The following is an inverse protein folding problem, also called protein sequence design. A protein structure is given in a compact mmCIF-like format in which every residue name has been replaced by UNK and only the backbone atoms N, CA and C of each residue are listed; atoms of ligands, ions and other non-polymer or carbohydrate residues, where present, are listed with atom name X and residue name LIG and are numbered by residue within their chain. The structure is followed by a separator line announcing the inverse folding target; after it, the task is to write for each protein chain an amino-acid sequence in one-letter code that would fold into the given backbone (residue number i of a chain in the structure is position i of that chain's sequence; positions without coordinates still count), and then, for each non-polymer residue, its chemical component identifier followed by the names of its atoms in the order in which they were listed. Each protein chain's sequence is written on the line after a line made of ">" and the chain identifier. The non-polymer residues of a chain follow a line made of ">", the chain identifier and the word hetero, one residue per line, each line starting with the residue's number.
data_IF_453987973368
#
_entry.id   IF_453987973368
#
_cell.length_a   1.000
_cell.length_b   1.000
_cell.length_c   1.000
_cell.angle_alpha   90.00
_cell.angle_beta   90.00
_cell.angle_gamma   90.00
#
_symmetry.space_group_name_H-M   'P 1'
#
loop_
_entity.id
_entity.type
_entity.pdbx_description
1 polymer ?
#
# COMPACT_ATOMS: atom_id res chain seq x y z
N UNK A 1 13.04 32.80 55.09
CA UNK A 1 12.20 32.27 55.44
C UNK A 1 10.97 31.64 55.62
N UNK A 2 10.51 30.64 54.64
CA UNK A 2 11.56 29.54 54.33
C UNK A 2 10.64 28.33 53.14
N UNK A 3 10.90 27.62 52.79
CA UNK A 3 10.69 26.69 51.65
C UNK A 3 9.88 25.51 52.26
N UNK A 4 9.14 24.70 52.16
CA UNK A 4 8.65 23.45 51.87
C UNK A 4 7.40 23.38 51.02
N UNK A 5 8.08 22.87 49.63
CA UNK A 5 8.14 21.15 49.62
C UNK A 5 6.72 20.03 50.42
N UNK A 6 6.10 19.15 49.76
CA UNK A 6 6.15 18.23 48.73
C UNK A 6 5.15 16.94 48.91
N UNK A 7 4.78 15.74 48.15
CA UNK A 7 4.31 15.28 48.88
C UNK A 7 2.55 14.82 48.53
N UNK A 8 2.18 14.57 46.81
CA UNK A 8 1.22 13.56 46.71
C UNK A 8 1.97 12.63 46.04
N UNK A 9 2.25 11.27 47.00
CA UNK A 9 2.57 9.87 46.29
C UNK A 9 1.02 9.58 45.59
N UNK A 10 1.36 9.31 44.34
CA UNK A 10 0.38 8.47 43.22
C UNK A 10 1.41 7.10 43.64
N UNK A 11 -0.19 6.45 43.84
CA UNK A 11 0.24 5.07 44.10
C UNK A 11 0.28 4.02 42.66
N UNK A 12 1.44 3.75 42.36
CA UNK A 12 1.76 2.98 41.03
C UNK A 12 0.79 1.63 41.31
N UNK A 13 -0.41 1.12 41.42
CA UNK A 13 -0.51 -0.21 41.12
C UNK A 13 0.14 -1.22 40.38
N UNK A 14 1.03 -1.77 40.37
CA UNK A 14 1.78 -2.90 39.36
C UNK A 14 1.16 -4.20 39.46
N UNK A 15 0.26 -4.22 38.28
CA UNK A 15 -0.28 -5.67 38.02
C UNK A 15 0.54 -6.64 37.08
N UNK A 16 1.00 -7.90 38.04
CA UNK A 16 1.65 -8.79 37.36
C UNK A 16 1.26 -8.95 36.30
N UNK A 17 2.26 -9.34 35.16
CA UNK A 17 2.15 -9.95 33.74
C UNK A 17 2.01 -11.47 34.22
N UNK A 18 0.88 -11.86 33.42
CA UNK A 18 0.52 -13.22 33.02
C UNK A 18 2.01 -14.07 32.03
N UNK A 19 2.72 -14.55 31.91
CA UNK A 19 3.64 -15.25 31.46
C UNK A 19 3.33 -16.75 31.53
N UNK A 20 2.17 -16.91 30.28
CA UNK A 20 2.54 -18.57 29.74
C UNK A 20 1.66 -19.10 29.30
N UNK A 21 1.96 -19.98 27.73
CA UNK A 21 1.39 -20.58 27.27
C UNK A 21 0.71 -20.33 25.71
N UNK A 22 0.75 -20.26 25.19
CA UNK A 22 -0.03 -20.62 23.80
C UNK A 22 1.12 -20.54 22.73
N UNK A 23 2.27 -21.69 22.50
CA UNK A 23 2.87 -22.06 21.52
C UNK A 23 2.17 -22.89 20.90
N UNK A 24 1.35 -22.41 19.35
CA UNK A 24 1.02 -23.18 18.60
C UNK A 24 0.92 -22.22 17.32
N UNK A 25 1.73 -23.28 16.42
CA UNK A 25 1.92 -23.31 15.05
C UNK A 25 2.30 -21.86 14.69
N UNK A 26 3.28 -21.28 14.69
CA UNK A 26 4.20 -20.82 13.29
C UNK A 26 4.39 -20.91 11.98
N UNK A 27 3.17 -20.98 10.79
CA UNK A 27 3.46 -21.17 10.09
C UNK A 27 5.38 -21.00 9.32
N UNK A 28 5.39 -21.65 8.91
CA UNK A 28 6.78 -21.39 8.02
C UNK A 28 7.14 -20.23 7.49
N UNK A 29 8.33 -19.62 7.65
CA UNK A 29 9.05 -18.66 6.46
C UNK A 29 9.00 -19.19 5.44
N UNK A 30 8.80 -18.34 4.18
CA UNK A 30 9.42 -18.75 2.77
C UNK A 30 8.81 -19.88 2.00
N UNK A 31 7.29 -20.34 2.02
CA UNK A 31 6.12 -20.78 0.86
C UNK A 31 6.36 -19.28 0.05
N UNK A 32 6.86 -19.12 -0.61
CA UNK A 32 6.31 -18.27 -2.00
C UNK A 32 5.30 -19.02 -2.66
N UNK A 33 4.30 -18.97 -2.65
CA UNK A 33 3.11 -19.37 -3.90
C UNK A 33 3.83 -19.33 -5.14
N UNK A 34 3.24 -20.15 -6.01
CA UNK A 34 3.62 -20.65 -6.93
C UNK A 34 2.52 -20.10 -8.10
N UNK A 35 3.38 -19.51 -9.18
CA UNK A 35 2.77 -18.68 -9.68
C UNK A 35 1.54 -19.05 -10.37
N UNK A 36 0.83 -19.94 -10.50
CA UNK A 36 -0.36 -20.28 -10.76
C UNK A 36 -1.49 -20.78 -9.55
N UNK A 37 -1.12 -20.53 -8.35
CA UNK A 37 -1.43 -20.21 -7.24
C UNK A 37 -1.35 -18.97 -6.73
N UNK A 38 -0.72 -17.39 -7.24
CA UNK A 38 -0.92 -16.25 -7.32
C UNK A 38 -1.82 -15.58 -8.10
N UNK A 39 -2.71 -16.02 -9.42
CA UNK A 39 -3.07 -15.32 -10.81
C UNK A 39 -4.11 -14.56 -9.71
N UNK A 40 -4.44 -13.41 -9.98
CA UNK A 40 -5.60 -12.67 -9.35
C UNK A 40 -6.99 -13.10 -10.23
N UNK A 41 -8.08 -13.75 -9.26
CA UNK A 41 -9.00 -14.12 -10.05
C UNK A 41 -9.98 -13.23 -10.60
N UNK A 42 -11.07 -13.78 -11.84
CA UNK A 42 -11.19 -12.95 -12.71
C UNK A 42 -12.62 -11.51 -12.01
N UNK A 43 -13.03 -12.07 -10.98
CA UNK A 43 -13.68 -11.50 -10.02
C UNK A 43 -13.29 -10.02 -9.57
N UNK A 44 -12.13 -10.85 -9.11
CA UNK A 44 -10.92 -9.95 -7.92
C UNK A 44 -10.51 -8.97 -9.00
N UNK A 45 -10.39 -9.13 -10.30
CA UNK A 45 -9.69 -8.15 -11.12
C UNK A 45 -10.87 -7.27 -11.85
N UNK A 46 -12.15 -7.23 -11.62
CA UNK A 46 -13.15 -6.99 -12.15
C UNK A 46 -13.65 -5.75 -11.40
N UNK A 47 -13.42 -6.24 -9.35
CA UNK A 47 -13.27 -5.81 -8.46
C UNK A 47 -12.22 -4.51 -8.32
N UNK A 48 -11.02 -4.87 -8.52
CA UNK A 48 -10.11 -4.03 -8.91
C UNK A 48 -10.46 -2.51 -9.80
N UNK A 49 -10.83 -2.94 -10.91
CA UNK A 49 -11.03 -1.70 -12.26
C UNK A 49 -11.94 -1.67 -11.73
N UNK A 50 -13.01 -1.56 -10.94
CA UNK A 50 -14.03 -0.41 -10.99
C UNK A 50 -13.63 0.46 -9.34
N UNK A 51 -12.88 -0.53 -8.23
CA UNK A 51 -12.72 0.41 -7.18
C UNK A 51 -11.80 1.58 -7.69
N UNK A 52 -10.48 0.98 -8.38
CA UNK A 52 -9.25 2.72 -8.91
C UNK A 52 -10.29 3.50 -9.67
N UNK A 53 -11.42 3.22 -10.26
CA UNK A 53 -12.60 4.11 -10.74
C UNK A 53 -13.42 4.76 -9.50
N UNK A 54 -13.75 4.07 -8.97
CA UNK A 54 -14.73 4.80 -8.24
C UNK A 54 -13.60 5.33 -6.71
N UNK A 55 -12.23 5.27 -6.34
CA UNK A 55 -11.22 5.63 -5.76
C UNK A 55 -10.81 7.16 -6.40
N UNK A 56 -10.92 7.29 -7.92
CA UNK A 56 -10.17 8.50 -8.37
C UNK A 56 -11.17 9.77 -8.20
N UNK A 57 -12.74 8.99 -8.01
CA UNK A 57 -13.29 10.52 -7.68
C UNK A 57 -13.09 10.98 -6.18
N UNK A 58 -12.43 10.97 -5.25
CA UNK A 58 -12.23 11.45 -4.61
C UNK A 58 -10.90 11.97 -4.65
N UNK A 59 -9.88 12.22 -5.91
CA UNK A 59 -9.21 13.04 -5.77
C UNK A 59 -9.13 14.23 -5.14
N UNK A 60 -8.14 14.69 -4.77
CA UNK A 60 -7.92 16.23 -4.32
C UNK A 60 -7.08 16.97 -5.12
N UNK A 61 -7.04 17.12 -6.10
CA UNK A 61 -6.19 17.71 -7.14
C UNK A 61 -6.06 18.99 -8.26
N UNK A 62 -6.74 20.16 -7.09
CA UNK A 62 -7.22 21.31 -7.65
C UNK A 62 -5.97 22.07 -8.46
N UNK A 63 -4.58 21.55 -8.25
CA UNK A 63 -3.60 22.15 -9.16
C UNK A 63 -3.00 21.63 -10.20
N UNK A 64 -3.30 20.33 -10.66
CA UNK A 64 -3.06 19.77 -11.86
C UNK A 64 -4.03 19.35 -12.99
N UNK A 65 -5.35 19.12 -12.16
CA UNK A 65 -6.98 18.72 -12.68
C UNK A 65 -6.74 17.52 -13.37
N UNK A 66 -5.88 16.80 -12.89
CA UNK A 66 -5.37 15.42 -13.19
C UNK A 66 -5.96 14.22 -11.91
N UNK A 67 -6.69 13.78 -11.88
CA UNK A 67 -7.38 12.56 -10.80
C UNK A 67 -6.94 11.56 -11.42
N UNK A 68 -6.42 10.91 -10.35
CA UNK A 68 -5.88 9.46 -10.20
C UNK A 68 -6.28 8.73 -9.12
N UNK A 69 -6.62 7.91 -9.36
CA UNK A 69 -7.55 6.59 -8.55
C UNK A 69 -6.86 5.23 -8.39
N UNK A 70 -6.27 4.47 -7.14
CA UNK A 70 -6.01 2.97 -6.98
C UNK A 70 -6.42 2.26 -6.22
N UNK A 71 -6.62 1.19 -6.30
CA UNK A 71 -7.27 0.37 -5.45
C UNK A 71 -6.62 -0.89 -5.20
N UNK A 72 -5.69 -1.39 -4.06
CA UNK A 72 -5.04 -2.10 -3.59
C UNK A 72 -5.76 -3.53 -2.96
N UNK A 73 -5.32 -4.64 -4.05
CA UNK A 73 -5.66 -6.07 -3.55
C UNK A 73 -4.36 -6.99 -2.26
N UNK A 74 -4.87 -7.35 -1.06
CA UNK A 74 -4.50 -7.69 -0.53
C UNK A 74 -4.54 -9.21 -0.73
N UNK A 75 -3.60 -10.71 -0.15
CA UNK A 75 -3.61 -11.78 -0.36
C UNK A 75 -4.74 -12.43 0.23
N UNK A 76 -5.33 -12.18 1.22
CA UNK A 76 -6.62 -12.39 1.89
C UNK A 76 -8.30 -11.73 1.29
N UNK A 77 -7.63 -10.78 -0.04
CA UNK A 77 -8.89 -10.57 -0.40
C UNK A 77 -9.28 -9.17 -0.24
N UNK A 78 -8.92 -8.39 0.74
CA UNK A 78 -9.46 -6.77 0.91
C UNK A 78 -8.83 -5.98 0.00
N UNK A 79 -9.69 -5.20 -0.30
CA UNK A 79 -9.41 -3.59 -1.19
C UNK A 79 -9.20 -2.64 -0.33
N UNK A 80 -8.07 -2.03 -0.50
CA UNK A 80 -7.57 -0.37 -0.33
C UNK A 80 -7.97 0.38 -1.35
N UNK A 81 -8.47 1.23 -0.92
CA UNK A 81 -8.29 2.67 -2.37
C UNK A 81 -7.25 3.78 -1.72
N UNK A 82 -7.24 4.26 -2.81
CA UNK A 82 -6.97 5.53 -2.40
C UNK A 82 -6.42 6.46 -3.66
N UNK A 83 -6.17 8.07 -3.96
CA UNK A 83 -6.54 9.18 -4.73
C UNK A 83 -5.07 9.66 -4.86
N UNK A 84 -5.04 10.41 -5.28
CA UNK A 84 -4.01 11.36 -5.34
C UNK A 84 -4.54 12.81 -4.54
N UNK A 85 -3.40 13.29 -3.91
CA UNK A 85 -3.97 14.54 -2.93
C UNK A 85 -2.57 15.67 -3.12
N UNK A 86 -3.03 16.52 -3.69
CA UNK A 86 -2.47 17.58 -3.89
C UNK A 86 -2.00 18.54 -2.74
N UNK A 87 -0.80 19.38 -2.85
CA UNK A 87 -0.41 20.19 -1.84
C UNK A 87 0.31 21.39 -2.69
N UNK A 88 -0.77 22.40 -1.94
CA UNK A 88 0.42 24.23 -2.93
C UNK A 88 1.68 23.59 -2.56
N UNK A 89 2.41 23.24 -1.91
CA UNK A 89 3.97 22.84 -1.62
C UNK A 89 3.87 21.89 -3.10
N UNK A 90 4.07 22.00 -3.53
CA UNK A 90 4.01 20.91 -4.57
C UNK A 90 4.92 19.26 -4.23
N UNK A 91 5.96 19.42 -3.24
CA UNK A 91 6.49 18.04 -3.25
C UNK A 91 5.95 17.72 -1.98
N UNK A 92 5.02 18.30 -1.26
CA UNK A 92 4.30 17.42 -0.35
C UNK A 92 2.91 16.90 -1.01
N UNK A 93 2.91 16.81 -2.05
CA UNK A 93 1.70 15.50 -2.42
C UNK A 93 1.97 14.62 -2.58
N UNK A 94 0.74 13.65 -2.78
CA UNK A 94 0.70 12.25 -2.63
C UNK A 94 0.00 11.56 -3.75
N UNK A 95 0.73 10.21 -4.37
CA UNK A 95 0.00 9.83 -5.38
C UNK A 95 -0.83 8.52 -4.90
N UNK A 96 -2.27 8.68 -6.30
CA UNK A 96 -3.24 7.79 -5.44
C UNK A 96 -2.35 6.30 -4.96
N UNK A 97 -1.91 5.91 -5.28
CA UNK A 97 -0.91 4.18 -5.03
C UNK A 97 -0.62 4.28 -3.86
N UNK A 98 0.33 5.58 -3.47
CA UNK A 98 1.46 5.46 -1.84
C UNK A 98 -0.06 5.56 -0.87
N UNK A 99 -1.09 6.35 -0.89
CA UNK A 99 -2.33 6.71 -0.26
C UNK A 99 -3.18 5.90 -0.08
N UNK A 100 -3.03 4.44 -0.94
CA UNK A 100 -3.57 3.28 -1.00
C UNK A 100 -2.97 2.20 0.20
N UNK A 101 -1.63 2.49 -0.32
CA UNK A 101 -0.46 1.62 0.64
C UNK A 101 -0.54 1.80 1.97
N UNK A 102 -0.48 3.11 2.04
CA UNK A 102 -0.13 3.81 3.81
C UNK A 102 -1.66 3.07 4.20
N UNK A 103 -2.86 3.34 3.45
CA UNK A 103 -3.83 2.92 4.44
C UNK A 103 -3.96 1.52 4.50
N UNK A 104 -3.51 0.56 3.56
CA UNK A 104 -3.42 -0.80 3.77
C UNK A 104 -2.30 -1.13 5.02
N UNK A 105 -1.12 -0.58 5.21
CA UNK A 105 -0.44 -0.74 6.38
C UNK A 105 -0.35 -0.14 7.50
N UNK A 106 -0.96 0.97 7.47
CA UNK A 106 -1.71 1.27 8.74
C UNK A 106 -3.01 0.68 9.36
N UNK A 107 -3.82 -0.18 8.49
CA UNK A 107 -4.62 -1.09 8.84
C UNK A 107 -3.70 -2.15 9.29
N UNK A 108 -2.75 -2.60 8.54
CA UNK A 108 -1.92 -3.88 9.80
C UNK A 108 -1.85 -4.85 8.70
N UNK A 109 -1.72 -4.30 6.87
CA UNK A 109 -1.65 -5.39 6.45
C UNK A 109 -0.21 -4.77 5.65
N UNK A 110 0.36 -6.11 5.26
CA UNK A 110 1.81 -6.18 4.64
C UNK A 110 2.15 -7.10 3.61
N UNK A 111 0.91 -7.71 3.31
CA UNK A 111 0.82 -9.03 2.08
C UNK A 111 0.06 -8.29 0.87
N UNK A 112 0.40 -8.21 -0.55
CA UNK A 112 -0.38 -7.43 -1.49
C UNK A 112 0.14 -8.63 -2.65
N UNK A 113 -1.26 -8.22 -3.18
CA UNK A 113 -0.86 -8.98 -4.30
C UNK A 113 -1.15 -8.79 -5.74
N UNK A 114 -2.29 -7.37 -5.57
CA UNK A 114 -1.89 -6.77 -6.94
C UNK A 114 -2.30 -5.01 -6.58
N UNK A 115 -2.41 -4.31 -7.90
CA UNK A 115 -3.12 -2.93 -8.07
C UNK A 115 -3.68 -2.41 -9.13
N UNK A 116 -4.69 -1.55 -9.09
CA UNK A 116 -5.23 -1.48 -10.23
C UNK A 116 -4.85 0.24 -10.31
N UNK A 117 -4.70 1.18 -11.06
CA UNK A 117 -4.45 2.40 -11.06
C UNK A 117 -5.39 3.28 -12.32
N UNK A 118 -6.09 4.21 -12.01
CA UNK A 118 -7.24 4.63 -13.20
C UNK A 118 -6.97 6.52 -13.20
N UNK A 119 -6.54 7.18 -14.34
CA UNK A 119 -7.19 8.39 -14.54
C UNK A 119 -7.76 8.62 -15.29
N UNK A 120 -7.84 9.77 -15.86
CA UNK A 120 -8.53 10.76 -16.81
C UNK A 120 -8.00 10.56 -18.56
N UNK A 121 -6.59 9.71 -18.60
CA UNK A 121 -5.97 9.70 -19.98
C UNK A 121 -6.76 8.35 -21.03
N UNK A 122 -7.18 8.83 -22.23
CA UNK A 122 -7.81 8.16 -22.89
C UNK A 122 -6.79 7.56 -23.76
N UNK A 123 -5.17 8.16 -24.47
CA UNK A 123 -4.38 7.70 -25.33
C UNK A 123 -3.58 6.84 -24.52
N UNK A 124 -3.26 6.58 -23.68
CA UNK A 124 -2.41 5.86 -22.79
C UNK A 124 -2.53 5.31 -21.47
N UNK A 125 -2.49 3.95 -21.04
CA UNK A 125 -2.27 3.85 -19.23
C UNK A 125 -1.85 4.39 -18.60
N UNK A 126 -2.35 4.69 -17.44
CA UNK A 126 -1.62 5.45 -16.42
C UNK A 126 -0.51 4.36 -15.67
N UNK A 127 0.47 5.60 -15.85
CA UNK A 127 1.96 4.19 -15.68
C UNK A 127 2.18 4.95 -14.36
N UNK A 128 2.26 4.07 -12.92
CA UNK A 128 2.80 4.48 -12.00
C UNK A 128 4.15 5.17 -11.49
N UNK A 129 4.43 6.22 -11.17
CA UNK A 129 5.90 6.94 -10.82
C UNK A 129 6.86 6.40 -10.31
N UNK A 130 7.85 6.76 -10.56
CA UNK A 130 9.23 6.02 -10.38
C UNK A 130 8.82 5.98 -8.14
N UNK A 131 8.84 7.07 -8.02
CA UNK A 131 8.46 6.78 -6.29
C UNK A 131 7.37 5.91 -6.06
N UNK A 132 6.36 6.01 -6.51
CA UNK A 132 4.92 4.70 -6.16
C UNK A 132 5.96 3.32 -7.00
N UNK A 133 6.58 3.15 -7.61
CA UNK A 133 7.03 1.75 -8.10
C UNK A 133 7.63 1.11 -6.52
N UNK A 134 9.00 2.25 -6.18
CA UNK A 134 9.56 2.20 -5.53
C UNK A 134 8.97 1.70 -3.71
N UNK A 135 8.00 2.48 -3.83
CA UNK A 135 6.94 2.18 -2.21
C UNK A 135 6.64 0.88 -2.16
N UNK A 136 6.20 0.60 -3.44
CA UNK A 136 5.29 -1.13 -4.09
C UNK A 136 6.79 -1.94 -3.35
N UNK A 137 7.69 -1.85 -3.77
CA UNK A 137 8.78 -2.36 -4.05
C UNK A 137 9.15 -2.92 -2.39
N UNK A 138 8.83 -2.10 -1.63
CA UNK A 138 9.32 -2.34 -0.31
C UNK A 138 8.18 -3.42 0.02
N UNK A 139 7.25 -4.08 -0.24
CA UNK A 139 6.58 -4.76 0.02
C UNK A 139 6.44 -5.70 -0.44
N UNK A 140 7.56 -6.08 -1.49
CA UNK A 140 7.59 -7.47 -2.68
C UNK A 140 7.56 -7.12 -3.95
N UNK A 141 8.51 -8.09 -4.57
CA UNK A 141 8.63 -7.76 -5.66
C UNK A 141 7.62 -8.27 -7.08
N UNK A 142 6.92 -10.01 -6.86
CA UNK A 142 5.77 -9.89 -7.50
C UNK A 142 4.66 -9.85 -7.56
N UNK A 143 3.94 -8.56 -8.02
CA UNK A 143 3.28 -7.90 -8.07
C UNK A 143 2.33 -7.96 -9.56
N UNK A 144 1.17 -8.18 -9.81
CA UNK A 144 0.10 -7.67 -10.88
C UNK A 144 -0.69 -6.14 -10.85
N UNK A 145 0.09 -5.47 -11.63
CA UNK A 145 -0.16 -3.88 -11.42
C UNK A 145 -1.21 -4.07 -13.15
N UNK A 146 -2.43 -3.65 -12.69
CA UNK A 146 -3.31 -3.36 -13.91
C UNK A 146 -3.83 -1.87 -13.97
N UNK A 147 -3.11 -1.61 -14.90
CA UNK A 147 -2.78 -0.25 -15.80
C UNK A 147 -3.88 0.21 -16.53
N UNK A 148 -4.34 1.15 -16.26
CA UNK A 148 -6.13 1.42 -16.89
C UNK A 148 -6.05 2.58 -17.96
N UNK A 149 -6.68 2.81 -18.83
CA UNK A 149 -7.53 3.99 -19.44
C UNK A 149 -8.19 4.26 -19.66
N UNK A 150 -8.62 5.48 -19.53
CA UNK A 150 -10.53 5.95 -19.34
C UNK A 150 -11.38 5.28 -19.70
N UNK A 151 -11.30 4.92 -21.56
CA UNK A 151 -12.35 3.85 -21.93
C UNK A 151 -12.38 2.42 -21.03
N UNK A 152 -11.87 1.85 -19.91
CA UNK A 152 -11.51 0.94 -19.17
C UNK A 152 -10.50 -0.16 -19.86
N UNK A 153 -10.18 0.13 -20.91
CA UNK A 153 -8.94 -0.72 -21.45
C UNK A 153 -8.01 -0.62 -20.35
N UNK A 154 -7.63 -2.29 -20.30
CA UNK A 154 -5.98 -1.90 -19.54
C UNK A 154 -4.80 -2.66 -20.14
N UNK A 155 -3.79 -2.88 -19.64
CA UNK A 155 -2.61 -3.58 -19.79
C UNK A 155 -2.43 -4.37 -18.30
N UNK A 156 -1.69 -5.17 -18.42
CA UNK A 156 -1.20 -5.69 -16.78
C UNK A 156 0.03 -5.69 -17.16
N UNK A 157 1.50 -5.19 -16.28
CA UNK A 157 2.73 -5.18 -15.83
C UNK A 157 2.99 -5.84 -14.63
N UNK A 158 4.06 -6.59 -13.87
CA UNK A 158 4.80 -6.92 -13.25
C UNK A 158 5.22 -5.71 -12.19
N UNK A 159 5.95 -5.67 -11.12
CA UNK A 159 6.58 -4.32 -10.98
C UNK A 159 7.52 -4.49 -11.18
N UNK A 160 8.87 -5.97 -11.22
CA UNK A 160 9.51 -6.41 -11.81
C UNK A 160 10.40 -5.65 -12.95
N UNK A 161 9.01 -5.87 -13.67
CA UNK A 161 8.98 -5.15 -15.60
C UNK A 161 8.82 -3.54 -15.44
N UNK A 162 8.46 -2.77 -14.36
CA UNK A 162 8.36 -1.41 -14.19
C UNK A 162 9.50 -1.07 -13.28
N UNK A 163 10.29 -1.64 -12.45
CA UNK A 163 11.17 -1.36 -11.73
C UNK A 163 12.44 -2.58 -12.20
N UNK A 164 12.81 -2.40 -12.93
CA UNK A 164 14.34 -3.77 -13.06
C UNK A 164 15.39 -3.15 -12.38
N UNK A 165 16.28 -4.18 -11.41
CA UNK A 165 17.26 -4.32 -10.53
C UNK A 165 17.17 -3.13 -9.61
N UNK A 166 15.54 -3.47 -8.95
CA UNK A 166 15.49 -1.93 -8.13
C UNK A 166 15.76 -2.33 -6.63
N UNK A 167 17.20 -1.02 -6.09
CA UNK A 167 16.98 -0.88 -4.59
C UNK A 167 15.88 -1.58 -3.86
N UNK A 168 16.14 -2.40 -2.74
CA UNK A 168 15.99 -2.34 -1.50
C UNK A 168 15.92 -2.93 -0.39
N UNK A 169 15.56 -3.77 0.51
CA UNK A 169 15.81 -4.10 1.50
C UNK A 169 17.32 -5.14 2.04
N UNK A 170 17.57 -5.82 0.49
CA UNK A 170 18.43 -6.52 0.31
C UNK A 170 19.92 -5.58 0.04
N UNK A 171 19.67 -4.32 0.15
CA UNK A 171 21.06 -3.35 -0.39
C UNK A 171 21.45 -3.01 0.43
N UNK A 172 20.62 -2.89 2.00
CA UNK A 172 20.81 -2.12 3.38
C UNK A 172 21.42 -3.15 4.23
N UNK A 173 21.80 -4.76 3.45
CA UNK A 173 22.44 -5.71 4.25
C UNK A 173 23.90 -5.85 4.32
N UNK A 174 24.50 -4.95 5.43
CA UNK A 174 25.92 -4.60 4.99
C UNK A 174 26.50 -6.30 5.69
N UNK A 175 27.17 -6.83 4.90
CA UNK A 175 28.18 -8.30 5.46
C UNK A 175 28.86 -7.71 6.06
#
# INVERSE_FOLDING_TARGET
>A
MESSSSGLRGDVRTHPSPRMAQEQHRPSPDTHPTRASSAVQPDQVRLLLDSCKEAKKFAYCPYSNFPVGAALLTWDGKIFLGCNIENASYPMGICAERTAIQKAVSEGYRKFRAIAISSNKQETCIVPCGACRQVLREFGKHWDLYLTKSDGTYIVKTLEELLPYSFGPEDLQMS
#
